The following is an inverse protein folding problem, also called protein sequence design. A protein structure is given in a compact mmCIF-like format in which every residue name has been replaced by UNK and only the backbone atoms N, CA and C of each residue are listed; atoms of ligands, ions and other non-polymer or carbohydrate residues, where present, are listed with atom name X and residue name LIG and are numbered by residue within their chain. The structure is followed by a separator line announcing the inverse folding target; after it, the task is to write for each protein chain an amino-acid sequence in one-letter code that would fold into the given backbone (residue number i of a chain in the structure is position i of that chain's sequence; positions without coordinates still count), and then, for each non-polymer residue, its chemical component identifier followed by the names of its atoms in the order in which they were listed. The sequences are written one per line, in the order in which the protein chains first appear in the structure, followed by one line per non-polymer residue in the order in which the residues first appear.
data_IF_151447907978
#
_entry.id   IF_151447907978
#
_cell.length_a   1.000
_cell.length_b   1.000
_cell.length_c   1.000
_cell.angle_alpha   90.00
_cell.angle_beta   90.00
_cell.angle_gamma   90.00
#
_symmetry.space_group_name_H-M   'P 1'
#
loop_
_entity.id
_entity.type
_entity.pdbx_description
1 polymer ?
#
# COMPACT_ATOMS: atom_id res chain seq x y z
N UNK A 1 12.31 26.72 -36.80
CA UNK A 1 12.63 26.80 -35.37
C UNK A 1 12.13 25.94 -34.76
N UNK A 2 11.84 24.78 -35.45
CA UNK A 2 11.44 23.48 -34.56
C UNK A 2 12.25 23.12 -33.30
N UNK A 3 11.66 23.34 -32.24
CA UNK A 3 12.00 22.92 -30.97
C UNK A 3 11.68 21.36 -30.93
N UNK A 4 12.46 20.33 -30.84
CA UNK A 4 13.01 19.25 -30.31
C UNK A 4 12.63 19.38 -28.94
N UNK A 5 11.37 18.88 -28.23
CA UNK A 5 11.58 18.38 -26.67
C UNK A 5 12.37 17.36 -26.82
N UNK A 6 13.49 17.56 -25.23
CA UNK A 6 14.19 16.40 -25.16
C UNK A 6 13.47 15.64 -24.74
N UNK A 7 14.12 14.48 -25.84
CA UNK A 7 13.69 13.09 -25.57
C UNK A 7 14.00 12.41 -24.00
N UNK A 8 14.54 12.83 -23.10
CA UNK A 8 15.28 12.70 -22.06
C UNK A 8 14.56 12.42 -20.80
N UNK A 9 13.29 12.86 -20.93
CA UNK A 9 11.71 12.85 -19.49
C UNK A 9 11.52 11.17 -19.85
N UNK A 10 11.54 10.25 -20.87
CA UNK A 10 10.87 9.21 -21.21
C UNK A 10 11.69 8.01 -20.45
N UNK A 11 12.85 8.42 -20.44
CA UNK A 11 13.86 7.26 -20.15
C UNK A 11 13.73 7.12 -18.25
N UNK A 12 13.99 8.27 -17.68
CA UNK A 12 13.80 8.47 -16.35
C UNK A 12 12.72 7.21 -15.61
N UNK A 13 11.61 6.92 -16.42
CA UNK A 13 10.48 5.79 -15.76
C UNK A 13 11.56 4.31 -15.63
N UNK A 14 12.01 4.12 -16.89
CA UNK A 14 12.60 2.76 -17.24
C UNK A 14 14.03 2.25 -16.10
N UNK A 15 14.19 2.82 -15.09
CA UNK A 15 15.71 2.55 -14.31
C UNK A 15 15.03 2.14 -13.03
N UNK A 16 13.65 2.65 -13.03
CA UNK A 16 13.38 1.30 -11.53
C UNK A 16 13.51 -0.20 -11.83
N UNK A 17 14.44 -1.05 -11.46
CA UNK A 17 14.11 -2.00 -11.48
C UNK A 17 12.99 -2.93 -10.37
N UNK A 18 12.50 -3.79 -10.07
CA UNK A 18 11.41 -4.40 -9.52
C UNK A 18 12.39 -3.33 -7.85
N UNK A 19 11.62 -2.62 -8.02
CA UNK A 19 11.38 -2.11 -5.88
C UNK A 19 11.02 -3.24 -5.27
N UNK A 20 11.91 -3.93 -4.90
CA UNK A 20 11.62 -4.63 -3.62
C UNK A 20 11.00 -4.31 -2.86
N UNK A 21 9.50 -4.49 -2.59
CA UNK A 21 8.64 -4.06 -1.87
C UNK A 21 9.49 -3.60 -0.56
N UNK A 22 10.04 -3.03 0.39
CA UNK A 22 10.33 -3.00 1.59
C UNK A 22 9.06 -3.55 2.16
N UNK A 23 9.14 -4.76 2.86
CA UNK A 23 8.39 -5.08 4.20
C UNK A 23 7.88 -4.03 5.14
N UNK A 24 7.13 -4.01 5.08
CA UNK A 24 5.99 -2.68 5.62
C UNK A 24 6.54 -3.53 7.17
N UNK A 25 6.56 -3.23 8.23
CA UNK A 25 6.26 -3.86 9.58
C UNK A 25 5.70 -2.74 10.62
N UNK A 26 4.50 -2.66 10.61
CA UNK A 26 4.05 -1.32 11.85
C UNK A 26 4.26 -1.56 13.33
N UNK A 27 4.31 -3.03 13.52
CA UNK A 27 3.85 -3.14 15.22
C UNK A 27 2.74 -3.38 15.40
N UNK A 28 1.55 -3.14 14.87
CA UNK A 28 0.42 -3.44 15.30
C UNK A 28 -0.02 -4.88 14.74
N UNK A 29 -0.75 -5.68 15.23
CA UNK A 29 -0.64 -7.08 14.26
C UNK A 29 -1.91 -6.43 13.57
N UNK A 30 -2.90 -6.47 13.67
CA UNK A 30 -3.87 -6.39 12.24
C UNK A 30 -3.58 -5.15 11.59
N UNK A 31 -2.50 -4.58 11.75
CA UNK A 31 -2.52 -3.61 10.38
C UNK A 31 -1.49 -4.57 9.47
N UNK A 32 -0.37 -5.33 10.32
CA UNK A 32 0.22 -5.85 9.62
C UNK A 32 -0.29 -7.54 8.74
N UNK A 33 -1.00 -7.69 9.14
CA UNK A 33 -2.09 -8.48 8.44
C UNK A 33 -2.78 -8.21 6.96
N UNK A 34 -3.29 -6.85 7.35
CA UNK A 34 -3.51 -6.47 6.57
C UNK A 34 -2.50 -5.59 4.90
N UNK A 35 -1.45 -5.44 5.50
CA UNK A 35 -0.53 -5.44 4.79
C UNK A 35 0.22 -6.69 3.90
N UNK A 36 0.37 -7.75 4.80
CA UNK A 36 0.97 -8.88 3.87
C UNK A 36 -0.33 -10.02 2.93
N UNK A 37 -1.57 -9.33 3.02
CA UNK A 37 -2.66 -9.56 2.23
C UNK A 37 -2.39 -8.72 1.00
N UNK A 38 -2.32 -7.61 1.13
CA UNK A 38 -2.11 -6.77 -0.31
C UNK A 38 -0.13 -7.11 -0.72
N UNK A 39 0.19 -7.43 -0.01
CA UNK A 39 1.27 -8.30 -0.73
C UNK A 39 1.48 -9.30 -1.53
N UNK A 40 0.53 -10.33 -0.91
CA UNK A 40 0.74 -11.25 -2.00
C UNK A 40 -0.67 -11.22 -3.20
N UNK A 41 -1.12 -10.14 -2.99
CA UNK A 41 -1.90 -9.53 -4.13
C UNK A 41 -1.16 -8.94 -5.54
N UNK A 42 0.34 -9.09 -5.49
CA UNK A 42 1.09 -8.50 -6.34
C UNK A 42 0.90 -10.06 -7.75
N UNK A 43 0.51 -10.94 -6.82
CA UNK A 43 1.24 -12.12 -7.89
C UNK A 43 -0.37 -12.86 -8.67
N UNK A 44 -1.62 -12.15 -8.21
CA UNK A 44 -2.47 -12.43 -8.61
C UNK A 44 -3.23 -11.74 -9.78
N UNK A 45 -4.15 -12.16 -10.29
CA UNK A 45 -4.55 -11.41 -11.44
C UNK A 45 -5.48 -10.12 -11.19
N UNK A 46 -5.11 -9.30 -11.92
CA UNK A 46 -5.79 -7.61 -11.47
C UNK A 46 -7.35 -8.04 -11.20
N UNK A 47 -7.88 -8.54 -11.93
CA UNK A 47 -9.19 -8.72 -12.00
C UNK A 47 -9.59 -9.16 -9.89
N UNK A 48 -9.07 -9.76 -10.02
CA UNK A 48 -9.03 -10.35 -8.27
C UNK A 48 -8.45 -8.97 -7.39
N UNK A 49 -8.33 -8.20 -7.26
CA UNK A 49 -7.30 -7.39 -6.71
C UNK A 49 -8.42 -6.21 -5.89
N UNK A 50 -9.35 -6.15 -7.16
CA UNK A 50 -10.08 -4.74 -6.67
C UNK A 50 -11.00 -5.48 -5.08
N UNK A 51 -11.60 -6.94 -5.09
CA UNK A 51 -12.34 -7.45 -4.07
C UNK A 51 -11.55 -7.39 -2.97
N UNK A 52 -10.22 -7.64 -2.85
CA UNK A 52 -9.36 -7.81 -1.87
C UNK A 52 -9.18 -6.81 -1.03
N UNK A 53 -8.76 -5.54 -2.14
CA UNK A 53 -8.23 -4.32 -1.94
C UNK A 53 -9.52 -3.77 -1.04
N UNK A 54 -10.67 -3.42 -1.41
CA UNK A 54 -12.19 -3.45 -0.63
C UNK A 54 -11.75 -4.07 0.41
N UNK A 55 -11.58 -5.16 0.69
CA UNK A 55 -11.75 -5.64 2.01
C UNK A 55 -10.42 -6.12 3.04
N UNK A 56 -9.56 -5.58 2.34
CA UNK A 56 -8.10 -5.07 3.62
C UNK A 56 -8.34 -4.08 3.87
N UNK A 57 -8.59 -2.97 2.79
CA UNK A 57 -9.06 -1.71 3.41
C UNK A 57 -10.73 -1.21 4.48
N UNK A 58 -11.54 -2.27 4.49
CA UNK A 58 -12.37 -2.32 5.90
C UNK A 58 -11.88 -2.71 6.83
N UNK A 59 -11.07 -3.69 6.52
CA UNK A 59 -9.75 -4.37 7.94
C UNK A 59 -9.10 -3.55 8.82
N UNK A 60 -8.28 -2.84 7.91
CA UNK A 60 -7.35 -1.50 7.62
C UNK A 60 -7.86 -0.44 8.67
N UNK A 61 -9.44 -0.05 8.23
CA UNK A 61 -10.21 0.65 8.28
C UNK A 61 -11.15 0.40 9.84
N UNK A 62 -11.01 -0.55 10.36
CA UNK A 62 -11.65 -1.17 11.76
C UNK A 62 -10.08 -1.32 12.18
N UNK A 63 -8.96 -2.04 12.36
CA UNK A 63 -8.34 -1.84 13.06
C UNK A 63 -7.67 -0.07 13.69
N UNK A 64 -7.48 0.72 12.87
CA UNK A 64 -6.96 1.97 13.07
C UNK A 64 -8.40 2.47 13.65
N UNK A 65 -9.40 2.47 13.78
CA UNK A 65 -10.61 2.91 14.62
C UNK A 65 -10.66 2.27 16.02
N UNK A 66 -9.85 1.09 15.91
CA UNK A 66 -9.67 0.31 17.42
C UNK A 66 -8.95 0.77 17.80
N UNK A 67 -7.74 0.89 17.35
CA UNK A 67 -6.24 1.58 18.21
C UNK A 67 -6.48 3.15 18.42
N UNK A 68 -7.40 3.71 17.72
CA UNK A 68 -7.77 5.13 18.41
C UNK A 68 -8.50 5.48 19.08
N UNK A 69 -9.75 4.37 19.41
CA UNK A 69 -10.15 4.50 20.58
C UNK A 69 -9.51 3.68 21.77
N UNK A 70 -8.43 2.90 21.65
CA UNK A 70 -7.64 2.63 22.65
C UNK A 70 -6.76 3.79 23.16
N UNK A 71 -6.16 4.35 22.06
CA UNK A 71 -5.75 5.74 23.00
C UNK A 71 -6.50 6.80 22.87
N UNK A 72 -7.94 6.66 23.68
CA UNK A 72 -8.95 7.33 23.65
C UNK A 72 -9.32 7.41 25.11
N UNK A 73 -8.46 6.41 25.73
CA UNK A 73 -8.88 6.10 27.16
C UNK A 73 -9.36 7.32 27.86
N UNK A 74 -10.09 7.56 28.65
CA UNK A 74 -10.24 9.00 29.84
C UNK A 74 -9.36 8.76 30.69
N UNK A 75 -8.28 8.89 30.91
CA UNK A 75 -7.66 9.27 32.15
C UNK A 75 -8.82 9.23 33.27
N UNK A 76 -8.80 8.46 34.22
CA UNK A 76 -9.64 8.62 35.48
C UNK A 76 -8.63 8.73 36.21
#
# INVERSE_FOLDING_TARGET
MTEELPADEAAQSAAAGPVEAERVRTGVPRVDEVIAAVEELEERPIEEHVGVFETAHEQLRRALDAEAAAGQQPTR
#
